data_IF_655218403939
#
_entry.id   IF_655218403939
#
_cell.length_a   1.000
_cell.length_b   1.000
_cell.length_c   1.000
_cell.angle_alpha   90.00
_cell.angle_beta   90.00
_cell.angle_gamma   90.00
#
_symmetry.space_group_name_H-M   'P 1'
#
loop_
_entity.id
_entity.type
_entity.pdbx_description
1 polymer ?
#
# COMPACT_ATOMS: atom_id res chain seq x y z
N UNK A 1 4.99 12.99 -18.80
CA UNK A 1 4.03 12.36 -18.06
C UNK A 1 4.57 11.50 -16.72
N UNK A 2 3.73 11.79 -15.97
CA UNK A 2 4.18 11.02 -14.67
C UNK A 2 4.08 9.47 -15.17
N UNK A 3 5.36 8.99 -14.23
CA UNK A 3 5.43 7.33 -14.39
C UNK A 3 4.41 6.82 -13.18
N UNK A 4 4.02 5.49 -13.57
CA UNK A 4 3.29 4.86 -12.43
C UNK A 4 4.09 4.77 -11.26
N UNK A 5 5.50 4.74 -11.06
CA UNK A 5 5.91 4.99 -9.49
C UNK A 5 5.43 6.74 -8.90
N UNK A 6 5.13 7.66 -9.67
CA UNK A 6 4.78 8.87 -9.49
C UNK A 6 3.44 8.98 -8.76
N UNK A 7 2.89 7.99 -9.64
CA UNK A 7 1.47 7.88 -9.19
C UNK A 7 0.69 6.97 -8.06
N UNK A 8 1.94 6.09 -8.00
CA UNK A 8 1.55 5.61 -6.41
C UNK A 8 1.89 6.45 -5.61
N UNK A 9 3.38 7.05 -5.33
CA UNK A 9 3.65 8.17 -4.55
C UNK A 9 2.78 9.17 -4.20
N UNK A 10 2.52 9.58 -5.10
CA UNK A 10 1.18 10.62 -4.90
C UNK A 10 -0.15 10.28 -4.17
N UNK A 11 0.00 8.31 -4.58
CA UNK A 11 -1.33 8.13 -3.85
C UNK A 11 -0.94 7.87 -2.13
N UNK A 12 0.18 7.01 -1.98
CA UNK A 12 0.98 6.82 -0.51
C UNK A 12 0.26 8.31 0.34
N UNK A 13 0.70 9.87 -0.45
CA UNK A 13 0.80 10.99 -0.14
C UNK A 13 0.15 11.48 0.52
N UNK A 14 -1.06 11.41 -0.49
CA UNK A 14 -2.81 11.69 -0.75
C UNK A 14 -3.22 10.78 0.69
N UNK A 15 -2.97 9.37 1.16
CA UNK A 15 -3.30 8.49 2.12
C UNK A 15 -2.42 9.44 3.68
N UNK A 16 -1.71 9.31 3.27
CA UNK A 16 -0.81 9.86 4.66
C UNK A 16 -1.10 11.34 5.20
N UNK A 17 -1.44 12.04 4.15
CA UNK A 17 -2.31 13.29 4.80
C UNK A 17 -3.76 13.45 4.86
N UNK A 18 -4.49 13.07 4.21
CA UNK A 18 -5.82 12.35 5.21
C UNK A 18 -5.33 11.52 6.34
N UNK A 19 -4.78 10.51 6.59
CA UNK A 19 -4.66 10.05 7.65
C UNK A 19 -4.31 10.86 8.87
N UNK A 20 -3.04 11.26 8.44
CA UNK A 20 -2.28 12.08 9.97
C UNK A 20 -3.26 13.32 10.24
N UNK A 21 -3.81 14.17 9.12
CA UNK A 21 -4.56 15.32 9.16
C UNK A 21 -5.88 15.45 9.48
N UNK A 22 -6.36 14.11 9.56
CA UNK A 22 -8.02 14.07 9.70
C UNK A 22 -8.69 14.38 8.58
N UNK A 23 -8.74 14.51 7.40
CA UNK A 23 -8.89 15.06 6.07
C UNK A 23 -9.59 14.65 5.34
N UNK A 24 -10.97 14.67 5.08
CA UNK A 24 -11.31 13.67 3.85
C UNK A 24 -10.37 13.52 2.82
N UNK A 25 -10.58 11.94 2.09
CA UNK A 25 -9.55 11.85 1.22
C UNK A 25 -9.73 12.84 -0.09
N UNK A 26 -11.04 12.93 -0.32
CA UNK A 26 -11.29 13.91 -1.49
C UNK A 26 -10.34 15.46 -1.82
N UNK A 27 -9.97 15.53 -0.22
CA UNK A 27 -9.58 17.53 -0.15
C UNK A 27 -7.90 17.08 -0.25
N UNK A 28 -7.64 15.50 0.09
CA UNK A 28 -6.09 15.73 -0.52
C UNK A 28 -5.65 15.33 -1.71
N UNK A 29 -6.11 15.25 -2.39
CA UNK A 29 -5.73 15.29 -4.18
C UNK A 29 -5.30 16.67 -5.04
N UNK A 30 -4.07 16.96 -5.53
CA UNK A 30 -4.19 17.97 -6.58
C UNK A 30 -5.10 18.05 -7.48
N UNK A 31 -5.16 19.01 -7.93
CA UNK A 31 -6.42 19.12 -8.82
C UNK A 31 -6.33 18.54 -10.39
N UNK A 32 -5.01 17.78 -10.43
CA UNK A 32 -4.20 17.31 -11.82
C UNK A 32 -3.83 15.78 -11.62
N UNK A 33 -4.67 15.24 -10.61
CA UNK A 33 -4.25 13.99 -10.05
C UNK A 33 -4.78 12.78 -10.93
N UNK A 34 -3.78 12.22 -11.21
CA UNK A 34 -4.01 11.00 -12.42
C UNK A 34 -5.03 10.55 -11.97
N UNK A 35 -5.71 9.23 -12.79
CA UNK A 35 -6.76 9.01 -12.07
C UNK A 35 -6.53 7.32 -11.82
N UNK A 36 -5.30 6.84 -11.91
CA UNK A 36 -4.56 5.59 -10.71
C UNK A 36 -4.52 6.14 -9.92
N UNK A 37 -4.14 7.38 -9.55
CA UNK A 37 -4.04 7.75 -8.32
C UNK A 37 -5.16 8.23 -6.95
N UNK A 38 -6.20 8.58 -7.63
CA UNK A 38 -7.52 8.50 -7.19
C UNK A 38 -8.00 7.19 -7.04
N UNK A 39 -7.91 6.62 -7.96
CA UNK A 39 -8.97 5.06 -7.46
C UNK A 39 -7.96 3.99 -6.40
N UNK A 40 -6.36 4.21 -6.75
CA UNK A 40 -5.69 3.27 -6.02
C UNK A 40 -5.67 3.67 -4.52
N UNK A 41 -5.95 5.22 -4.16
CA UNK A 41 -6.11 5.54 -2.82
C UNK A 41 -7.53 5.18 -2.73
N UNK A 42 -8.24 5.59 -3.19
CA UNK A 42 -9.84 5.48 -2.98
C UNK A 42 -10.12 3.96 -2.56
N UNK A 43 -9.53 2.96 -3.08
CA UNK A 43 -9.60 1.42 -3.42
C UNK A 43 -8.86 0.92 -1.60
N UNK A 44 -7.53 1.86 -1.55
CA UNK A 44 -7.31 1.28 0.24
C UNK A 44 -8.10 1.89 1.24
N UNK A 45 -8.59 2.93 0.80
CA UNK A 45 -9.42 3.11 1.97
C UNK A 45 -10.80 2.41 2.00
N UNK A 46 -11.42 2.01 1.07
CA UNK A 46 -12.46 1.58 1.20
C UNK A 46 -11.98 -0.24 1.50
N UNK A 47 -10.98 -0.70 1.66
CA UNK A 47 -10.34 -1.84 2.03
C UNK A 47 -9.81 -1.76 3.08
N UNK A 48 -9.74 -0.34 3.82
CA UNK A 48 -8.88 -0.24 5.21
C UNK A 48 -8.45 -1.33 5.96
N UNK A 49 -9.71 -1.40 6.46
CA UNK A 49 -9.89 -2.89 7.52
C UNK A 49 -9.29 -3.92 7.33
N UNK A 50 -9.27 -4.64 6.11
CA UNK A 50 -8.64 -5.16 6.14
C UNK A 50 -7.39 -5.44 5.29
N UNK A 51 -6.73 -4.24 4.49
CA UNK A 51 -5.55 -4.54 4.75
C UNK A 51 -4.59 -4.10 6.57
N UNK A 52 -5.64 -3.40 7.25
CA UNK A 52 -4.88 -2.89 8.46
C UNK A 52 -4.70 -4.67 9.37
N UNK A 53 -5.84 -5.42 9.11
CA UNK A 53 -5.70 -7.15 9.82
C UNK A 53 -4.41 -7.58 9.07
N UNK A 54 -4.14 -7.47 7.73
CA UNK A 54 -2.90 -8.49 7.64
C UNK A 54 -1.83 -7.94 8.10
N UNK A 55 -1.75 -5.82 8.00
CA UNK A 55 -0.16 -5.32 8.55
C UNK A 55 -0.64 -6.31 9.94
N UNK A 56 -1.70 -5.68 10.88
CA UNK A 56 -1.31 -6.20 12.00
C UNK A 56 -0.65 -7.88 12.11
N UNK A 57 -1.24 -8.60 11.31
CA UNK A 57 -1.20 -10.21 11.76
C UNK A 57 0.11 -10.27 11.59
N UNK A 58 1.20 -9.33 10.54
CA UNK A 58 2.58 -9.87 10.20
C UNK A 58 3.43 -8.76 10.77
N UNK A 59 3.37 -7.91 11.92
CA UNK A 59 4.13 -7.15 12.63
C UNK A 59 4.58 -7.81 13.91
N UNK A 60 4.63 -8.32 13.79
CA UNK A 60 5.57 -8.97 15.00
C UNK A 60 5.72 -8.28 16.56
N UNK A 61 4.15 -7.89 16.90
CA UNK A 61 3.89 -7.86 18.22
C UNK A 61 3.55 -6.31 18.00
N UNK A 62 3.82 -5.54 17.04
CA UNK A 62 3.83 -4.25 16.99
C UNK A 62 2.09 -4.13 16.54
N UNK A 63 1.34 -2.84 17.53
CA UNK A 63 0.30 -2.46 17.36
C UNK A 63 0.15 -1.52 15.60
N UNK A 64 -1.08 -1.34 15.37
CA UNK A 64 -0.72 -0.77 13.95
C UNK A 64 -0.66 0.48 14.41
N UNK A 65 -1.48 1.15 15.51
CA UNK A 65 -0.59 2.64 16.34
C UNK A 65 0.76 2.89 16.57
N UNK A 66 1.36 1.99 16.27
CA UNK A 66 2.66 2.33 16.28
C UNK A 66 3.21 2.29 15.40
N UNK A 67 3.20 2.11 14.19
CA UNK A 67 3.54 1.93 13.12
C UNK A 67 3.92 3.61 12.85
N UNK A 68 4.57 4.15 12.16
CA UNK A 68 4.95 5.60 11.58
C UNK A 68 3.69 5.52 10.68
N UNK A 69 3.23 6.75 10.24
CA UNK A 69 2.01 6.98 9.86
C UNK A 69 2.32 6.73 7.89
N UNK A 70 3.29 7.32 7.76
CA UNK A 70 4.08 6.99 6.45
C UNK A 70 4.53 5.82 6.19
N UNK A 71 4.92 5.17 7.01
CA UNK A 71 5.13 3.53 6.99
C UNK A 71 3.50 2.62 6.78
N UNK A 72 2.84 3.35 7.31
CA UNK A 72 1.20 2.50 7.74
C UNK A 72 0.75 2.42 5.48
N UNK A 73 0.84 3.62 4.92
CA UNK A 73 0.36 4.30 3.99
C UNK A 73 1.49 3.75 2.93
N UNK A 74 1.96 3.56 2.85
CA UNK A 74 2.71 2.94 1.97
C UNK A 74 2.40 1.27 2.18
N UNK A 75 2.51 0.41 3.10
CA UNK A 75 2.20 -0.42 3.55
C UNK A 75 1.01 -0.96 2.80
N UNK A 76 -0.61 -0.06 3.31
CA UNK A 76 -1.53 -0.32 2.70
C UNK A 76 -1.64 -0.24 0.83
N UNK A 77 -1.19 0.38 0.29
CA UNK A 77 -0.57 1.31 -0.64
C UNK A 77 -0.27 -0.52 -1.68
N UNK A 78 0.88 -1.17 -1.23
CA UNK A 78 1.52 -2.33 -1.73
C UNK A 78 0.70 -3.68 -1.20
N UNK A 79 -0.07 -3.46 -0.08
CA UNK A 79 -0.97 -4.58 -0.19
C UNK A 79 -2.47 -4.57 -0.79
N UNK A 80 -2.98 -3.11 -1.33
CA UNK A 80 -4.34 -3.08 -2.24
C UNK A 80 -3.58 -3.60 -2.98
N UNK A 81 -2.27 -2.95 -4.21
CA UNK A 81 -2.00 -3.65 -5.06
C UNK A 81 -1.50 -5.33 -5.23
N UNK A 82 -1.20 -5.80 -4.28
CA UNK A 82 -0.73 -7.01 -4.17
C UNK A 82 -1.89 -8.07 -4.23
N UNK A 83 -3.11 -7.86 -3.36
CA UNK A 83 -3.76 -8.59 -3.35
C UNK A 83 -5.17 -8.37 -4.01
N UNK A 84 -5.71 -7.11 -4.46
CA UNK A 84 -6.61 -6.60 -5.35
C UNK A 84 -6.46 -5.83 -6.55
N UNK A 85 -5.38 -6.42 -7.40
CA UNK A 85 -4.70 -5.64 -8.79
C UNK A 85 -6.21 -5.84 -9.70
N UNK A 86 -6.63 -6.28 -9.46
CA UNK A 86 -8.39 -6.23 -10.38
C UNK A 86 -8.99 -4.74 -9.79
N UNK A 87 -8.92 -4.37 -9.26
CA UNK A 87 -9.60 -3.80 -8.56
C UNK A 87 -8.88 -2.25 -9.07
N UNK A 88 -7.97 -2.13 -9.98
CA UNK A 88 -7.08 -0.88 -10.89
C UNK A 88 -7.27 -0.75 -11.88
N UNK A 89 -7.41 0.62 -12.35
CA UNK A 89 -7.35 0.76 -14.01
C UNK A 89 -5.77 0.62 -15.16
N UNK A 90 -6.17 0.14 -16.00
CA UNK A 90 -5.34 -0.43 -17.19
C UNK A 90 -4.53 -1.46 -16.85
N UNK A 91 -4.25 -1.93 -18.05
CA UNK A 91 -3.43 -3.20 -18.42
C UNK A 91 -2.58 -3.49 -17.67
N UNK A 92 -1.83 -2.80 -16.80
CA UNK A 92 -0.47 -3.10 -16.68
C UNK A 92 -0.24 -3.34 -15.06
N UNK A 93 -0.93 -4.23 -14.48
CA UNK A 93 -0.80 -4.81 -13.17
C UNK A 93 0.56 -5.14 -12.78
N UNK A 94 0.38 -4.56 -11.78
CA UNK A 94 2.60 -4.57 -11.26
C UNK A 94 2.75 -6.46 -10.32
N UNK A 95 3.41 -7.29 -10.87
CA UNK A 95 3.74 -8.24 -10.17
C UNK A 95 3.90 -7.73 -8.76
N UNK A 96 3.08 -9.07 -7.87
CA UNK A 96 3.63 -9.08 -6.13
C UNK A 96 4.55 -8.16 -6.34
N UNK A 97 5.74 -8.65 -6.45
CA UNK A 97 7.60 -9.03 -6.05
C UNK A 97 7.58 -7.61 -6.48
N UNK A 98 7.10 -6.76 -7.77
CA UNK A 98 7.26 -5.59 -8.31
C UNK A 98 6.53 -4.69 -7.45
N UNK A 99 5.22 -4.91 -6.77
CA UNK A 99 4.68 -4.10 -5.60
C UNK A 99 5.72 -3.85 -3.89
N UNK A 100 6.28 -5.02 -3.84
CA UNK A 100 7.06 -5.20 -2.74
C UNK A 100 7.97 -4.30 -3.23
N UNK A 101 8.57 -4.41 -4.22
CA UNK A 101 9.91 -3.50 -4.52
C UNK A 101 9.54 -1.95 -4.73
N UNK A 102 8.62 -1.77 -5.14
CA UNK A 102 7.81 -0.43 -5.22
C UNK A 102 7.98 0.14 -3.43
N UNK A 103 7.23 -0.21 -3.04
CA UNK A 103 7.07 0.01 -1.75
C UNK A 103 8.46 0.22 -0.44
N UNK A 104 9.56 -0.59 -1.00
CA UNK A 104 10.82 -1.18 0.01
C UNK A 104 11.24 0.28 -0.81
N UNK A 105 11.50 0.98 -1.73
CA UNK A 105 12.36 1.44 -2.75
C UNK A 105 11.42 3.27 -1.37
N UNK A 106 10.19 3.28 -1.84
CA UNK A 106 9.86 4.20 -1.30
C UNK A 106 10.44 4.62 0.30
N UNK A 107 10.02 3.90 1.09
CA UNK A 107 10.66 3.61 2.45
C UNK A 107 12.02 3.87 2.31
N UNK A 108 13.00 3.36 1.73
CA UNK A 108 14.44 3.53 1.80
C UNK A 108 14.11 5.31 1.20
N UNK A 109 13.03 5.63 1.04
CA UNK A 109 13.68 7.24 0.33
C UNK A 109 13.59 8.38 1.44
N UNK A 110 12.15 7.84 2.02
CA UNK A 110 11.28 8.64 3.27
C UNK A 110 11.07 8.50 4.25
N UNK A 111 11.63 7.37 4.64
CA UNK A 111 11.43 6.93 6.38
C UNK A 111 12.50 6.44 6.73
N UNK A 112 12.99 6.29 7.68
CA UNK A 112 14.07 5.53 8.34
C UNK A 112 14.78 4.85 8.34
N UNK A 113 15.81 4.50 8.71
CA UNK A 113 16.64 3.25 7.96
C UNK A 113 16.29 2.13 8.46
N UNK A 114 15.34 1.83 8.91
CA UNK A 114 15.21 -0.13 9.56
C UNK A 114 13.51 -0.10 8.57
N UNK A 115 12.87 1.41 8.28
CA UNK A 115 11.80 1.02 7.49
C UNK A 115 11.71 -0.11 6.19
N UNK A 116 12.86 0.40 5.29
CA UNK A 116 12.86 -0.83 4.16
C UNK A 116 12.37 -2.62 4.68
N UNK A 117 13.34 -3.08 5.49
CA UNK A 117 13.28 -3.47 6.24
C UNK A 117 12.09 -4.09 6.43
N UNK A 118 11.68 -3.64 7.33
CA UNK A 118 10.39 -3.77 8.22
C UNK A 118 9.03 -3.90 7.20
N UNK A 119 9.12 -3.08 5.73
CA UNK A 119 8.19 -2.96 4.89
C UNK A 119 8.09 -4.53 4.11
N UNK A 120 9.37 -4.68 4.05
CA UNK A 120 10.27 -5.84 3.25
C UNK A 120 9.21 -7.32 3.57
N UNK A 121 9.53 -7.29 5.25
CA UNK A 121 9.12 -8.73 5.76
C UNK A 121 7.76 -8.78 6.17
N UNK A 122 7.07 -7.42 6.27
CA UNK A 122 5.34 -7.78 6.73
C UNK A 122 4.86 -8.24 4.85
N UNK A 123 5.24 -7.35 3.86
CA UNK A 123 4.49 -7.79 2.62
C UNK A 123 5.41 -9.09 1.65
N UNK A 124 6.49 -9.13 2.24
CA UNK A 124 6.20 -11.09 2.02
C UNK A 124 5.82 -11.95 2.73
N UNK A 125 5.93 -12.06 3.65
CA UNK A 125 5.22 -12.73 4.93
C UNK A 125 3.82 -12.75 4.39
N UNK A 126 2.93 -12.01 3.97
CA UNK A 126 1.42 -11.10 3.35
C UNK A 126 1.30 -11.79 1.84
N UNK A 127 2.32 -11.73 1.31
CA UNK A 127 2.08 -12.72 -0.38
C UNK A 127 2.14 -13.90 0.10
N UNK A 128 3.22 -14.87 0.89
CA UNK A 128 2.94 -15.62 1.35
C UNK A 128 1.64 -16.50 1.51
N UNK A 129 1.22 -16.06 2.52
CA UNK A 129 0.15 -16.15 2.88
C UNK A 129 -1.25 -16.18 1.88
N UNK A 130 -1.35 -15.39 0.88
CA UNK A 130 -2.30 -14.80 -0.24
C UNK A 130 -2.10 -15.98 -0.98
N UNK A 131 -0.80 -16.37 -1.57
CA UNK A 131 -0.83 -17.28 -2.26
C UNK A 131 -0.94 -18.69 -1.72
N UNK A 132 -0.61 -19.17 -0.58
CA UNK A 132 -1.30 -20.16 0.07
C UNK A 132 -2.67 -20.19 -0.06
N UNK A 133 -3.36 -18.90 0.39
CA UNK A 133 -5.12 -19.15 0.19
C UNK A 133 -5.21 -19.24 -1.52
N UNK A 134 -4.90 -18.92 -2.21
CA UNK A 134 -5.31 -18.74 -3.78
C UNK A 134 -4.53 -20.28 -3.96
N UNK A 135 -4.14 -20.97 -3.66
CA UNK A 135 -3.81 -22.45 -3.85
C UNK A 135 -4.69 -23.47 -2.92
N UNK A 136 -5.54 -23.32 -2.14
CA UNK A 136 -6.09 -23.47 -1.75
C UNK A 136 -7.35 -23.51 -2.18
N UNK A 137 -8.01 -22.77 -2.62
CA UNK A 137 -9.13 -22.09 -3.40
C UNK A 137 -9.23 -22.60 -4.70
N UNK A 138 -8.44 -23.31 -5.30
CA UNK A 138 -8.00 -23.94 -6.51
C UNK A 138 -8.04 -25.74 -6.10
N UNK A 139 -8.22 -26.33 -5.21
CA UNK A 139 -8.30 -27.68 -4.60
C UNK A 139 -10.00 -27.57 -4.80
#
# INVERSE_FOLDING_TARGET
MARRTDQRRAAIWALYQSDLLERPLADTFPRDAHAFTRVLAAEVKAHQPELDAVISEHSSGWTLGRIAPLERSILRVALLELMHPELLPGDHTIPPEGAINEAVQTAKEFCGAEAPGFVNGILAAALRDHQAAGLQENL
#
